data_IF_535616548251
#
_entry.id   IF_535616548251
#
_cell.length_a   1.000
_cell.length_b   1.000
_cell.length_c   1.000
_cell.angle_alpha   90.00
_cell.angle_beta   90.00
_cell.angle_gamma   90.00
#
_symmetry.space_group_name_H-M   'P 1'
#
loop_
_entity.id
_entity.type
_entity.pdbx_description
1 polymer ?
#
# COMPACT_ATOMS: atom_id res chain seq x y z
N UNK A 1 66.99 47.65 13.60
CA UNK A 1 65.77 47.98 12.59
C UNK A 1 64.79 46.88 13.40
N UNK A 2 63.40 46.62 13.71
CA UNK A 2 62.80 45.55 14.04
C UNK A 2 62.09 44.73 12.84
N UNK A 3 61.93 43.48 12.41
CA UNK A 3 61.56 43.44 11.39
C UNK A 3 59.66 43.34 11.36
N UNK A 4 59.21 43.96 10.57
CA UNK A 4 57.37 44.11 10.26
C UNK A 4 57.17 43.35 10.54
N UNK A 5 55.43 42.91 10.86
CA UNK A 5 55.24 41.76 10.95
C UNK A 5 54.41 41.44 9.31
N UNK A 6 54.65 40.17 9.07
CA UNK A 6 53.72 39.58 7.70
C UNK A 6 52.26 39.48 7.70
N UNK A 7 51.03 40.22 7.47
CA UNK A 7 50.10 40.05 7.54
C UNK A 7 50.18 38.44 6.88
N UNK A 8 49.26 37.34 6.70
CA UNK A 8 48.79 36.13 6.43
C UNK A 8 47.56 36.68 5.35
N UNK A 9 47.41 36.03 4.49
CA UNK A 9 46.36 36.82 3.42
C UNK A 9 45.55 35.72 3.83
N UNK A 10 44.17 36.14 4.34
CA UNK A 10 42.86 35.70 4.57
C UNK A 10 41.94 34.62 3.23
N UNK A 11 42.35 33.62 3.29
CA UNK A 11 42.12 32.76 1.95
C UNK A 11 40.99 33.04 1.74
N UNK A 12 40.24 33.67 0.51
CA UNK A 12 38.96 33.83 -0.03
C UNK A 12 38.34 32.65 -0.07
N UNK A 13 38.43 31.50 -0.71
CA UNK A 13 38.32 30.23 -0.49
C UNK A 13 37.72 29.75 0.96
N UNK A 14 38.00 30.17 1.90
CA UNK A 14 37.78 29.79 3.28
C UNK A 14 35.98 31.01 3.65
N UNK A 15 36.13 32.06 3.06
CA UNK A 15 34.75 32.72 2.91
C UNK A 15 33.63 32.51 1.85
N UNK A 16 34.05 31.26 1.17
CA UNK A 16 33.50 31.07 0.26
C UNK A 16 32.62 29.87 0.32
N UNK A 17 33.45 29.19 1.48
CA UNK A 17 33.17 27.29 1.60
C UNK A 17 31.99 28.18 2.97
N UNK A 18 32.11 29.19 3.64
CA UNK A 18 31.08 29.79 4.62
C UNK A 18 29.87 29.86 4.47
N UNK A 19 29.54 30.43 3.29
CA UNK A 19 28.47 31.06 2.64
C UNK A 19 27.65 30.02 1.76
N UNK A 20 28.06 29.21 1.36
CA UNK A 20 27.94 27.96 1.07
C UNK A 20 27.20 27.27 1.62
N UNK A 21 27.68 26.66 2.73
CA UNK A 21 27.20 25.74 3.62
C UNK A 21 25.60 26.44 4.72
N UNK A 22 25.58 28.08 4.13
CA UNK A 22 23.98 29.09 4.83
C UNK A 22 22.96 29.04 4.06
N UNK A 23 23.07 28.28 2.83
CA UNK A 23 21.82 28.30 1.92
C UNK A 23 21.13 26.87 1.65
N UNK A 24 21.39 26.33 2.74
CA UNK A 24 20.36 24.65 2.35
C UNK A 24 19.26 24.85 3.14
N UNK A 25 18.02 25.42 3.04
CA UNK A 25 16.97 25.35 4.24
C UNK A 25 16.67 23.47 4.20
N UNK A 26 16.89 23.06 4.71
CA UNK A 26 16.70 21.28 4.94
C UNK A 26 14.92 21.93 5.70
N UNK A 27 14.06 21.42 4.23
CA UNK A 27 13.07 21.55 4.86
C UNK A 27 12.83 19.94 5.18
N UNK A 28 12.23 20.37 6.72
CA UNK A 28 11.71 19.15 7.57
C UNK A 28 10.56 18.58 7.03
N UNK A 29 10.30 17.37 6.44
CA UNK A 29 9.17 16.79 5.93
C UNK A 29 8.50 16.66 7.05
N UNK A 30 7.34 16.93 7.52
CA UNK A 30 7.07 17.12 8.81
C UNK A 30 6.03 15.43 8.41
N UNK A 31 6.44 14.43 8.92
CA UNK A 31 5.54 13.21 8.57
C UNK A 31 4.64 13.56 9.67
N UNK A 32 3.42 13.28 9.17
CA UNK A 32 2.44 12.97 10.21
C UNK A 32 2.18 11.81 10.43
N UNK A 33 1.35 11.01 10.13
CA UNK A 33 0.62 9.66 11.03
C UNK A 33 1.28 9.09 10.21
N UNK A 34 1.88 8.08 10.59
CA UNK A 34 2.42 6.50 9.44
C UNK A 34 1.68 4.89 10.22
N UNK A 35 1.57 4.55 9.08
CA UNK A 35 0.80 2.92 9.76
C UNK A 35 1.41 1.95 9.57
N UNK A 36 1.54 0.97 10.55
CA UNK A 36 2.61 0.09 10.19
C UNK A 36 2.09 -0.90 9.66
N UNK A 37 2.28 -0.68 8.22
CA UNK A 37 1.99 -2.06 6.93
C UNK A 37 0.69 -1.17 6.21
N UNK A 38 1.21 -2.00 4.96
CA UNK A 38 0.55 -1.10 3.70
C UNK A 38 -0.46 -2.10 3.31
N UNK A 39 -0.77 -3.64 3.86
CA UNK A 39 -2.02 -4.61 3.80
C UNK A 39 -1.98 -5.24 5.38
N UNK A 40 -2.66 -6.12 5.92
CA UNK A 40 -2.50 -6.92 6.37
C UNK A 40 -3.59 -7.97 6.69
N UNK A 41 -2.92 -9.53 6.70
CA UNK A 41 -3.48 -10.67 7.17
C UNK A 41 -3.75 -11.03 8.49
N UNK A 42 -5.38 -11.06 8.43
CA UNK A 42 -6.26 -11.84 9.70
C UNK A 42 -6.16 -13.27 9.22
N UNK A 43 -5.72 -13.82 10.39
CA UNK A 43 -5.46 -15.51 10.09
C UNK A 43 -6.41 -16.25 10.75
N UNK A 44 -7.60 -17.16 10.46
CA UNK A 44 -8.49 -17.46 10.95
C UNK A 44 -8.37 -17.66 12.88
N UNK A 45 -7.46 -18.67 12.51
CA UNK A 45 -7.57 -19.14 14.44
C UNK A 45 -6.69 -17.98 15.07
N UNK A 46 -6.15 -16.77 14.45
CA UNK A 46 -5.96 -15.60 15.72
C UNK A 46 -6.87 -14.65 16.09
N UNK A 47 -6.86 -14.55 17.45
CA UNK A 47 -7.81 -13.64 18.18
C UNK A 47 -8.08 -12.32 17.79
N UNK A 48 -7.02 -11.37 17.67
CA UNK A 48 -6.52 -10.35 17.33
C UNK A 48 -5.64 -10.35 15.78
N UNK A 49 -5.96 -9.75 15.00
CA UNK A 49 -4.84 -8.64 14.31
C UNK A 49 -4.60 -7.15 14.83
N UNK A 50 -3.24 -7.00 15.51
CA UNK A 50 -3.23 -5.77 15.57
C UNK A 50 -1.94 -4.81 14.62
N UNK A 51 -2.43 -4.25 14.51
CA UNK A 51 -2.12 -2.57 13.31
C UNK A 51 -1.50 -1.62 14.37
N UNK A 52 -0.17 -0.86 14.51
CA UNK A 52 0.43 0.31 15.10
C UNK A 52 0.06 1.23 14.10
N UNK A 53 -0.06 2.56 14.73
CA UNK A 53 -0.49 3.69 13.94
C UNK A 53 0.03 4.76 14.97
N UNK A 54 1.20 5.50 14.38
CA UNK A 54 2.33 6.25 14.96
C UNK A 54 2.04 7.99 14.70
N UNK A 55 2.37 8.51 15.42
CA UNK A 55 2.62 10.44 15.16
C UNK A 55 3.84 10.80 15.23
N UNK A 56 4.27 10.61 13.92
CA UNK A 56 5.72 11.48 14.25
C UNK A 56 5.61 13.18 14.02
N UNK A 57 4.73 13.62 13.81
CA UNK A 57 4.43 15.32 14.11
C UNK A 57 4.58 15.90 15.30
N UNK A 58 4.58 16.87 15.87
CA UNK A 58 4.07 17.82 16.84
C UNK A 58 2.70 18.40 17.36
N UNK A 59 1.92 17.84 15.90
CA UNK A 59 0.53 18.36 16.21
C UNK A 59 -0.55 16.77 16.40
N UNK A 60 -1.61 17.32 17.23
CA UNK A 60 -2.22 16.22 17.88
C UNK A 60 -3.56 15.94 16.65
N UNK A 61 -3.80 14.25 16.36
CA UNK A 61 -4.34 14.13 14.71
C UNK A 61 -5.41 13.17 15.70
N UNK A 62 -6.95 13.27 14.66
CA UNK A 62 -7.90 12.28 15.53
C UNK A 62 -7.75 11.71 14.37
N UNK A 63 -7.86 10.38 14.47
CA UNK A 63 -7.91 9.02 14.01
C UNK A 63 -9.15 7.79 14.12
N UNK A 64 -9.82 8.00 13.01
CA UNK A 64 -10.96 7.39 12.44
C UNK A 64 -11.16 5.79 11.51
N UNK A 65 -11.46 4.82 12.18
CA UNK A 65 -10.98 3.37 11.71
C UNK A 65 -11.92 2.64 11.42
N UNK A 66 -12.24 2.24 10.50
CA UNK A 66 -13.50 1.32 9.77
C UNK A 66 -13.05 0.39 9.06
N UNK A 67 -13.71 -0.45 8.96
CA UNK A 67 -13.66 -2.35 7.85
C UNK A 67 -14.65 -2.20 6.56
N UNK A 68 -14.33 -2.16 5.96
CA UNK A 68 -15.22 -1.68 4.77
C UNK A 68 -15.18 -2.60 3.34
N UNK A 69 -16.24 -3.56 2.83
CA UNK A 69 -16.23 -4.02 1.57
C UNK A 69 -14.88 -4.33 1.22
N UNK A 70 -14.46 -5.34 0.50
CA UNK A 70 -13.44 -5.63 -0.55
C UNK A 70 -13.63 -4.76 -1.61
N UNK A 71 -14.92 -4.04 -2.03
CA UNK A 71 -15.06 -3.54 -3.58
C UNK A 71 -14.02 -2.62 -4.14
N UNK A 72 -13.70 -2.13 -3.15
CA UNK A 72 -12.20 -0.81 -3.61
C UNK A 72 -11.82 -1.28 -4.79
N UNK A 73 -11.15 -2.55 -4.70
CA UNK A 73 -9.91 -3.04 -5.40
C UNK A 73 -10.07 -3.87 -6.99
N UNK A 74 -9.84 -3.20 -7.76
CA UNK A 74 -10.14 -4.22 -9.09
C UNK A 74 -9.62 -5.24 -8.90
N UNK A 75 -10.89 -6.15 -9.61
CA UNK A 75 -10.55 -7.73 -9.67
C UNK A 75 -10.66 -8.34 -8.34
N UNK A 76 -11.37 -7.68 -7.52
CA UNK A 76 -11.80 -8.73 -6.12
C UNK A 76 -13.24 -9.08 -6.37
N UNK A 77 -13.26 -10.71 -5.89
CA UNK A 77 -14.77 -11.00 -5.95
C UNK A 77 -15.38 -10.88 -4.65
N UNK A 78 -16.62 -9.98 -4.54
CA UNK A 78 -17.36 -9.20 -3.05
C UNK A 78 -17.74 -10.62 -2.27
N UNK A 79 -17.42 -10.98 -0.88
CA UNK A 79 -18.00 -11.72 -0.07
C UNK A 79 -20.02 -11.33 0.01
N UNK A 80 -20.36 -10.08 -0.91
CA UNK A 80 -21.09 -9.16 -0.77
C UNK A 80 -20.82 -8.10 0.17
N UNK A 81 -22.14 -7.56 0.53
CA UNK A 81 -22.02 -6.79 1.99
C UNK A 81 -21.62 -7.02 3.09
N UNK A 82 -21.47 -7.94 3.80
CA UNK A 82 -21.13 -8.60 4.87
C UNK A 82 -19.47 -7.89 4.95
N UNK A 83 -19.22 -7.28 6.62
CA UNK A 83 -17.89 -7.22 6.55
C UNK A 83 -17.61 -7.55 8.10
N UNK A 84 -17.23 -9.04 8.60
CA UNK A 84 -17.21 -9.52 9.55
C UNK A 84 -16.00 -9.07 10.44
N UNK A 85 -15.99 -7.70 10.82
CA UNK A 85 -15.06 -7.60 11.23
C UNK A 85 -15.21 -6.68 12.41
N UNK A 86 -14.32 -6.31 13.53
CA UNK A 86 -14.58 -5.17 14.15
C UNK A 86 -13.19 -4.52 14.30
N UNK A 87 -13.14 -2.78 14.45
CA UNK A 87 -11.76 -2.67 14.77
C UNK A 87 -11.88 -1.46 15.69
N UNK A 88 -10.71 -1.76 16.31
CA UNK A 88 -10.49 -1.01 18.26
C UNK A 88 -9.42 -0.43 18.05
N UNK A 89 -9.61 1.19 19.06
CA UNK A 89 -10.87 2.27 18.84
C UNK A 89 -11.23 2.67 17.57
N UNK A 90 -12.58 2.97 17.49
CA UNK A 90 -13.35 3.30 16.01
C UNK A 90 -12.45 4.75 15.77
N UNK A 91 -12.78 5.64 16.78
CA UNK A 91 -12.39 6.90 16.69
C UNK A 91 -11.30 7.59 17.90
N UNK A 92 -10.47 7.49 17.82
CA UNK A 92 -8.99 8.44 18.80
C UNK A 92 -8.53 9.60 18.54
N UNK A 93 -7.96 10.25 19.76
CA UNK A 93 -7.26 11.39 19.44
C UNK A 93 -5.76 10.48 19.90
N UNK A 94 -4.58 10.90 18.79
CA UNK A 94 -3.46 10.16 18.74
C UNK A 94 -2.53 11.45 19.09
N UNK A 95 -2.22 11.70 20.38
CA UNK A 95 -1.63 13.18 20.58
C UNK A 95 0.14 13.19 19.73
N UNK A 96 0.62 14.14 19.95
CA UNK A 96 2.15 14.27 19.50
C UNK A 96 2.94 13.24 19.88
N UNK A 97 3.98 13.23 18.79
CA UNK A 97 4.95 11.89 18.85
C UNK A 97 4.55 10.82 19.58
N UNK A 98 3.46 10.16 20.37
CA UNK A 98 2.70 9.00 20.13
C UNK A 98 2.60 7.78 19.17
N UNK A 99 2.48 6.74 20.01
CA UNK A 99 1.37 5.10 19.09
C UNK A 99 0.95 5.04 19.85
N UNK A 100 -0.25 4.44 18.68
CA UNK A 100 -1.09 3.51 19.46
C UNK A 100 -1.33 2.39 18.73
N UNK A 101 -1.68 1.08 18.91
CA UNK A 101 -1.95 0.05 18.28
C UNK A 101 -4.22 -0.58 18.29
N UNK A 102 -4.29 -0.42 17.16
CA UNK A 102 -5.69 -0.76 16.67
C UNK A 102 -5.37 -2.36 16.69
N UNK A 103 -6.87 -3.58 17.08
CA UNK A 103 -6.67 -4.01 17.28
C UNK A 103 -8.27 -4.73 16.04
N UNK A 104 -7.92 -5.44 15.11
CA UNK A 104 -9.08 -5.90 14.01
C UNK A 104 -9.35 -7.33 14.96
N UNK A 105 -10.76 -7.23 15.18
CA UNK A 105 -11.17 -8.68 15.76
C UNK A 105 -12.46 -9.15 14.50
N UNK A 106 -12.54 -10.47 14.17
CA UNK A 106 -13.02 -10.94 13.42
C UNK A 106 -14.60 -11.65 14.20
N UNK A 107 -15.79 -10.98 14.07
CA UNK A 107 -17.30 -11.09 14.65
C UNK A 107 -18.19 -12.74 14.24
N UNK A 108 -17.06 -13.72 13.43
CA UNK A 108 -17.56 -15.10 13.78
C UNK A 108 -18.56 -15.36 12.19
N UNK A 109 -18.72 -14.23 11.75
CA UNK A 109 -19.53 -14.32 10.29
C UNK A 109 -19.22 -15.29 8.94
N UNK A 110 -19.93 -16.50 8.42
CA UNK A 110 -19.28 -17.54 7.89
C UNK A 110 -18.67 -16.70 6.73
N UNK A 111 -16.91 -17.04 6.57
CA UNK A 111 -16.56 -16.46 5.21
C UNK A 111 -15.78 -18.02 4.50
N UNK A 112 -15.65 -18.07 3.18
CA UNK A 112 -15.13 -19.21 2.68
C UNK A 112 -14.04 -19.82 3.21
N UNK A 113 -14.16 -20.97 3.73
CA UNK A 113 -13.05 -21.89 4.10
C UNK A 113 -11.60 -22.26 3.59
N UNK A 114 -12.53 -22.15 1.86
CA UNK A 114 -11.19 -22.37 0.93
C UNK A 114 -9.80 -22.01 0.23
N UNK A 115 -10.55 -20.67 0.34
CA UNK A 115 -9.36 -19.47 -0.10
C UNK A 115 -9.51 -18.41 0.92
N UNK A 116 -8.59 -17.38 0.53
CA UNK A 116 -9.07 -15.93 0.90
C UNK A 116 -10.03 -15.24 0.87
N UNK A 117 -10.74 -14.21 1.59
CA UNK A 117 -11.45 -13.08 1.86
C UNK A 117 -11.02 -11.66 1.61
N UNK A 118 -11.21 -11.10 0.82
CA UNK A 118 -10.63 -9.53 1.13
C UNK A 118 -11.57 -8.31 1.33
N UNK A 119 -11.16 -7.79 2.46
CA UNK A 119 -11.92 -6.60 2.53
C UNK A 119 -11.12 -5.20 2.75
N UNK A 120 -11.18 -4.01 3.25
CA UNK A 120 -10.47 -2.57 3.03
C UNK A 120 -10.92 -2.49 4.90
N UNK A 121 -9.22 -2.19 5.20
CA UNK A 121 -8.94 -1.29 6.59
C UNK A 121 -9.06 0.17 6.14
N UNK A 122 -9.94 1.12 6.45
CA UNK A 122 -10.26 2.34 6.32
C UNK A 122 -9.68 3.46 7.24
N UNK A 123 -7.88 3.85 7.30
CA UNK A 123 -7.71 5.03 8.58
C UNK A 123 -7.53 6.13 7.74
N UNK A 124 -8.31 6.88 8.31
CA UNK A 124 -8.18 8.71 8.24
C UNK A 124 -7.66 9.18 9.25
N UNK A 125 -6.52 9.52 8.94
CA UNK A 125 -5.76 11.40 9.54
C UNK A 125 -6.45 12.70 9.55
N UNK A 126 -6.95 12.96 10.47
CA UNK A 126 -7.61 14.17 10.70
C UNK A 126 -7.11 15.22 11.76
N UNK A 127 -6.63 16.66 11.14
CA UNK A 127 -6.24 17.26 11.99
C UNK A 127 -6.80 17.94 13.31
N UNK A 128 -6.41 17.62 14.18
CA UNK A 128 -6.84 18.94 15.31
C UNK A 128 -7.00 19.81 15.69
N UNK A 129 -7.75 20.46 16.03
CA UNK A 129 -7.82 21.82 16.24
C UNK A 129 -9.03 22.69 15.48
N UNK A 130 -9.15 23.86 15.63
CA UNK A 130 -9.72 24.89 14.62
C UNK A 130 -8.91 25.14 13.47
N UNK A 131 -9.72 25.14 12.14
CA UNK A 131 -8.92 25.68 11.12
C UNK A 131 -8.55 27.60 11.51
N UNK A 132 -7.27 27.93 11.49
CA UNK A 132 -7.28 29.29 11.56
C UNK A 132 -7.82 29.93 10.33
N UNK A 133 -7.91 31.37 10.37
CA UNK A 133 -8.20 32.05 8.82
C UNK A 133 -7.25 31.74 8.19
N UNK A 134 -7.74 31.53 6.71
CA UNK A 134 -6.36 31.46 5.84
C UNK A 134 -5.71 30.20 5.65
N UNK A 135 -6.15 28.81 6.73
CA UNK A 135 -5.25 27.89 6.40
C UNK A 135 -6.33 26.83 5.96
N UNK A 136 -5.79 26.20 4.97
CA UNK A 136 -5.93 24.77 4.28
C UNK A 136 -5.72 23.37 4.98
N UNK A 137 -6.68 23.03 5.98
CA UNK A 137 -6.48 21.81 6.33
C UNK A 137 -6.52 20.52 5.60
N UNK A 138 -5.75 19.38 5.49
CA UNK A 138 -6.37 18.24 5.18
C UNK A 138 -6.53 16.92 5.93
N UNK A 139 -7.31 16.35 5.71
CA UNK A 139 -7.07 15.17 6.16
C UNK A 139 -7.29 13.70 5.11
N UNK A 140 -6.18 13.04 5.29
CA UNK A 140 -6.08 12.14 4.58
C UNK A 140 -6.51 10.55 5.33
N UNK A 141 -6.90 10.01 4.27
CA UNK A 141 -7.76 8.42 4.49
C UNK A 141 -6.70 7.31 3.71
N UNK A 142 -6.02 6.87 4.41
CA UNK A 142 -5.65 5.72 3.77
C UNK A 142 -6.64 4.04 3.80
N UNK A 143 -6.38 3.76 2.36
CA UNK A 143 -7.49 2.48 2.62
C UNK A 143 -6.41 1.14 1.98
N UNK A 144 -6.45 0.16 3.58
CA UNK A 144 -5.52 -0.68 3.19
C UNK A 144 -6.28 -2.12 2.80
N UNK A 145 -5.10 -2.90 2.10
CA UNK A 145 -6.01 -3.95 2.09
C UNK A 145 -5.71 -4.96 3.49
N UNK A 146 -7.38 -5.48 3.88
CA UNK A 146 -7.47 -6.23 5.17
C UNK A 146 -7.68 -7.75 4.74
N UNK A 147 -7.10 -8.87 4.65
CA UNK A 147 -6.90 -9.84 3.67
C UNK A 147 -7.33 -11.28 5.03
N UNK A 148 -8.84 -12.16 5.09
CA UNK A 148 -9.01 -13.26 6.28
C UNK A 148 -8.15 -14.30 5.74
N UNK A 149 -7.65 -14.80 6.30
CA UNK A 149 -6.43 -16.28 5.72
C UNK A 149 -7.10 -17.96 6.18
N UNK A 150 -7.85 -18.36 5.98
CA UNK A 150 -8.08 -19.42 6.49
C UNK A 150 -7.28 -20.53 7.15
N UNK A 151 -7.27 -21.45 7.75
CA UNK A 151 -6.18 -22.40 7.96
C UNK A 151 -6.12 -23.72 6.91
N UNK A 152 -5.14 -24.17 6.43
CA UNK A 152 -4.81 -25.35 5.81
C UNK A 152 -5.09 -25.15 4.05
N UNK A 153 -4.76 -23.83 3.92
CA UNK A 153 -5.07 -23.38 2.40
C UNK A 153 -3.67 -23.51 2.10
N UNK A 154 -4.07 -24.91 0.89
CA UNK A 154 -2.57 -25.29 -0.13
C UNK A 154 -1.67 -24.47 -0.90
N UNK A 155 -0.23 -24.49 -0.39
CA UNK A 155 0.41 -23.69 -1.47
C UNK A 155 1.24 -22.94 -0.45
N UNK A 156 1.99 -22.04 -1.12
CA UNK A 156 2.77 -21.08 -0.52
C UNK A 156 2.29 -19.96 -0.78
N UNK A 157 1.39 -18.56 0.05
CA UNK A 157 1.46 -17.17 -0.08
C UNK A 157 2.14 -16.64 -1.34
N UNK A 158 3.32 -16.44 -0.82
CA UNK A 158 4.74 -16.28 -0.94
C UNK A 158 4.88 -16.15 -2.91
N UNK A 159 4.36 -17.71 -3.06
CA UNK A 159 4.81 -17.80 -4.38
C UNK A 159 3.78 -17.80 -5.37
N UNK A 160 2.28 -18.07 -4.91
CA UNK A 160 1.10 -17.49 -5.10
C UNK A 160 1.11 -16.90 -6.80
N UNK A 161 1.69 -15.53 -6.74
CA UNK A 161 1.93 -14.59 -7.71
C UNK A 161 2.06 -15.05 -9.23
N UNK A 162 3.51 -16.66 -9.03
CA UNK A 162 4.46 -16.85 -9.83
C UNK A 162 3.12 -17.95 -10.94
N UNK A 163 2.14 -18.72 -9.53
CA UNK A 163 1.16 -19.39 -10.68
C UNK A 163 -0.57 -18.93 -11.57
N UNK A 164 -0.17 -17.48 -11.82
CA UNK A 164 -0.83 -16.73 -12.53
C UNK A 164 -0.74 -17.14 -13.97
N UNK A 165 -1.88 -17.76 -14.35
CA UNK A 165 -1.51 -18.09 -16.25
C UNK A 165 -2.47 -17.00 -17.05
N UNK A 166 -1.91 -16.29 -17.71
CA UNK A 166 -1.97 -15.32 -18.90
C UNK A 166 -2.09 -16.24 -19.82
N UNK A 167 -3.47 -15.36 -20.74
CA UNK A 167 -3.41 -15.47 -21.95
C UNK A 167 -4.14 -14.07 -22.98
N UNK A 168 -4.19 -13.97 -24.03
CA UNK A 168 -4.78 -13.32 -25.13
C UNK A 168 -5.82 -13.70 -25.89
N UNK A 169 -7.12 -12.92 -25.95
CA UNK A 169 -8.52 -12.95 -26.23
C UNK A 169 -8.37 -11.33 -27.19
N UNK A 170 -9.56 -11.74 -28.13
CA UNK A 170 -10.07 -10.15 -28.93
C UNK A 170 -10.07 -9.05 -28.10
N UNK A 171 -10.72 -8.85 -27.14
CA UNK A 171 -11.21 -8.15 -25.66
C UNK A 171 -10.20 -8.44 -24.89
N UNK A 172 -8.71 -8.62 -25.00
CA UNK A 172 -7.43 -8.06 -24.19
C UNK A 172 -7.07 -9.83 -23.18
N UNK A 173 -5.99 -8.94 -22.22
CA UNK A 173 -5.18 -9.59 -21.35
C UNK A 173 -6.59 -10.39 -20.73
N UNK A 174 -6.44 -11.63 -20.13
CA UNK A 174 -6.80 -12.91 -19.13
C UNK A 174 -5.95 -13.31 -18.26
N UNK A 175 -6.42 -12.83 -17.17
CA UNK A 175 -5.52 -13.45 -15.94
C UNK A 175 -6.40 -14.73 -15.13
N UNK A 176 -5.83 -15.52 -14.97
CA UNK A 176 -6.33 -16.90 -14.19
C UNK A 176 -5.33 -17.02 -13.39
N UNK A 177 -5.83 -17.04 -11.58
CA UNK A 177 -5.33 -17.64 -10.41
C UNK A 177 -6.05 -18.77 -9.93
N UNK A 178 -4.87 -19.58 -9.91
CA UNK A 178 -5.68 -21.24 -9.96
C UNK A 178 -5.24 -21.55 -7.94
N UNK A 179 -5.21 -20.52 -7.62
CA UNK A 179 -4.59 -20.38 -6.03
C UNK A 179 -5.53 -19.63 -5.27
N UNK A 180 -5.34 -20.27 -3.95
CA UNK A 180 -6.58 -20.08 -2.65
C UNK A 180 -6.36 -18.62 -2.36
N UNK A 181 -5.06 -17.57 -2.85
CA UNK A 181 -4.95 -16.31 -2.52
C UNK A 181 -5.23 -15.47 -3.28
N UNK A 182 -5.41 -14.11 -2.56
CA UNK A 182 -5.26 -13.34 -3.72
C UNK A 182 -4.14 -12.70 -3.86
N UNK A 183 -3.62 -11.83 -5.32
CA UNK A 183 -2.44 -11.82 -5.99
C UNK A 183 -2.85 -10.38 -6.12
N UNK A 184 -1.99 -9.58 -5.73
CA UNK A 184 -1.56 -8.02 -6.04
C UNK A 184 -0.65 -7.65 -7.21
N UNK A 185 -1.89 -6.90 -8.27
CA UNK A 185 -0.67 -6.51 -9.44
C UNK A 185 -0.30 -5.23 -9.59
N UNK A 186 0.94 -5.17 -9.17
CA UNK A 186 1.78 -4.10 -8.57
C UNK A 186 2.76 -3.64 -9.99
N UNK A 187 2.63 -2.53 -10.21
CA UNK A 187 3.28 -1.84 -11.50
C UNK A 187 3.40 -2.83 -12.64
N UNK A 188 1.93 -2.81 -13.29
CA UNK A 188 2.08 -3.46 -14.37
C UNK A 188 2.11 -2.69 -15.46
N UNK A 189 2.56 -2.88 -16.28
CA UNK A 189 2.80 -2.64 -17.78
C UNK A 189 2.61 -3.63 -18.65
N UNK A 190 1.63 -3.69 -19.99
CA UNK A 190 0.90 -4.04 -20.58
C UNK A 190 1.40 -3.35 -22.08
N UNK A 191 2.48 -3.62 -22.85
CA UNK A 191 3.31 -3.31 -24.20
C UNK A 191 3.19 -1.80 -24.08
N UNK A 192 4.21 -1.83 -22.94
CA UNK A 192 4.69 -0.57 -22.43
C UNK A 192 3.75 0.16 -21.49
N UNK A 193 2.80 0.55 -21.67
CA UNK A 193 1.67 1.34 -21.35
C UNK A 193 1.35 1.00 -19.51
N UNK A 194 1.94 1.81 -18.59
CA UNK A 194 1.30 1.70 -17.20
C UNK A 194 0.03 1.05 -16.91
N UNK A 195 -0.25 -0.03 -16.17
CA UNK A 195 -1.86 0.13 -16.01
C UNK A 195 -1.89 0.45 -14.50
N UNK A 196 -1.95 1.69 -14.27
CA UNK A 196 -2.83 2.58 -12.74
C UNK A 196 -3.99 1.76 -12.10
N UNK A 197 -3.71 1.44 -10.54
CA UNK A 197 -4.88 0.76 -9.99
C UNK A 197 -5.20 -0.49 -10.62
N UNK A 198 -4.37 -1.35 -10.96
CA UNK A 198 -4.04 -2.57 -12.06
C UNK A 198 -4.97 -3.73 -10.63
N UNK A 199 -4.96 -3.43 -9.36
CA UNK A 199 -5.99 -4.32 -8.69
C UNK A 199 -5.57 -5.68 -7.95
N UNK A 200 -5.99 -6.61 -7.99
CA UNK A 200 -5.84 -8.07 -7.79
C UNK A 200 -6.58 -8.85 -8.72
N UNK A 201 -5.92 -9.98 -8.34
CA UNK A 201 -6.38 -11.29 -8.92
C UNK A 201 -7.13 -12.32 -7.87
N UNK A 202 -8.48 -12.49 -7.95
CA UNK A 202 -9.30 -13.10 -6.88
C UNK A 202 -8.38 -14.88 -6.29
N UNK A 203 -8.88 -15.71 -5.57
CA UNK A 203 -8.51 -16.92 -5.40
C UNK A 203 -9.37 -18.21 -6.85
N UNK A 204 -8.96 -18.41 -7.14
CA UNK A 204 -9.88 -20.14 -8.25
C UNK A 204 -10.63 -18.81 -9.12
N UNK A 205 -10.03 -17.46 -9.60
CA UNK A 205 -10.68 -16.74 -10.39
C UNK A 205 -9.99 -16.37 -11.68
N UNK A 206 -10.62 -16.04 -13.01
CA UNK A 206 -10.25 -15.72 -13.88
C UNK A 206 -10.82 -14.38 -14.37
N UNK A 207 -9.93 -13.11 -14.55
CA UNK A 207 -10.02 -11.85 -14.41
C UNK A 207 -9.89 -11.52 -15.78
N UNK A 208 -11.19 -11.03 -16.73
CA UNK A 208 -10.80 -10.28 -18.00
C UNK A 208 -10.53 -9.16 -17.89
N UNK A 209 -9.26 -8.69 -18.90
CA UNK A 209 -9.11 -7.22 -18.79
C UNK A 209 -8.81 -6.20 -19.87
N UNK A 210 -8.92 -4.88 -20.25
CA UNK A 210 -8.85 -4.18 -21.61
C UNK A 210 -7.56 -3.98 -22.46
N UNK A 211 -6.39 -4.68 -21.47
CA UNK A 211 -5.06 -4.44 -21.61
C UNK A 211 -4.66 -4.92 -22.98
N UNK A 212 -4.17 -4.38 -23.67
CA UNK A 212 -3.78 -5.37 -25.39
C UNK A 212 -5.16 -5.44 -25.93
N UNK A 213 -6.28 -4.87 -26.07
CA UNK A 213 -7.19 -5.22 -26.74
C UNK A 213 -7.04 -4.74 -28.20
N UNK A 214 -7.23 -5.79 -29.00
CA UNK A 214 -7.28 -5.80 -30.13
C UNK A 214 -5.70 -5.83 -31.00
N UNK A 215 -5.01 -6.39 -29.97
CA UNK A 215 -3.36 -6.78 -30.52
C UNK A 215 -3.56 -8.44 -30.66
N UNK A 216 -2.40 -8.41 -31.38
CA UNK A 216 -2.39 -9.99 -31.72
C UNK A 216 -1.10 -10.14 -30.59
N UNK A 217 -0.16 -9.71 -30.45
CA UNK A 217 1.15 -9.85 -29.66
C UNK A 217 0.52 -8.91 -28.27
N UNK A 218 0.70 -9.22 -26.89
CA UNK A 218 1.44 -8.35 -25.55
C UNK A 218 2.51 -8.89 -24.79
N UNK A 219 2.88 -8.25 -24.41
CA UNK A 219 3.88 -8.11 -23.59
C UNK A 219 3.34 -7.57 -22.20
N UNK A 220 3.23 -8.20 -21.18
CA UNK A 220 2.83 -8.10 -19.62
C UNK A 220 4.00 -8.44 -18.94
N UNK A 221 4.51 -7.25 -18.13
CA UNK A 221 5.49 -7.29 -17.22
C UNK A 221 4.78 -6.33 -15.77
N UNK A 222 5.12 -6.74 -14.94
CA UNK A 222 4.60 -6.75 -13.08
C UNK A 222 5.19 -7.00 -12.32
N UNK A 223 4.96 -6.93 -11.30
CA UNK A 223 5.59 -7.31 -9.68
C UNK A 223 3.95 -7.48 -8.72
N UNK A 224 4.41 -8.58 -7.48
CA UNK A 224 3.57 -8.93 -6.31
C UNK A 224 4.10 -8.11 -5.40
N UNK A 225 2.96 -7.23 -4.58
CA UNK A 225 3.52 -7.27 -3.18
C UNK A 225 3.18 -8.58 -1.96
N UNK A 226 3.73 -8.68 -1.28
CA UNK A 226 3.41 -10.11 -0.22
C UNK A 226 3.10 -9.73 0.90
N UNK A 227 2.88 -10.35 1.82
CA UNK A 227 1.93 -10.47 2.88
C UNK A 227 3.23 -8.96 3.38
N UNK A 228 4.33 -9.03 3.59
CA UNK A 228 4.42 -8.13 4.60
C UNK A 228 4.96 -6.72 3.64
N UNK A 229 4.31 -6.47 2.75
CA UNK A 229 4.03 -5.24 1.73
C UNK A 229 5.86 -5.28 1.44
N UNK A 230 6.86 -6.54 0.98
CA UNK A 230 7.94 -6.38 0.49
C UNK A 230 7.38 -6.31 -1.25
N UNK A 231 8.01 -5.85 -2.19
CA UNK A 231 7.76 -5.81 -3.57
C UNK A 231 8.49 -7.25 -4.19
N UNK A 232 7.93 -8.34 -4.67
CA UNK A 232 8.45 -9.48 -5.61
C UNK A 232 9.06 -8.73 -6.62
N UNK A 233 10.20 -9.94 -7.00
CA UNK A 233 10.71 -10.07 -8.36
C UNK A 233 9.79 -9.72 -9.21
N UNK A 234 9.79 -8.90 -10.72
CA UNK A 234 9.23 -9.10 -11.31
C UNK A 234 8.90 -10.06 -12.23
N UNK A 235 7.53 -10.40 -13.02
CA UNK A 235 7.51 -11.46 -13.98
C UNK A 235 7.20 -10.49 -15.25
N UNK A 236 7.19 -11.39 -16.33
CA UNK A 236 7.07 -10.81 -17.75
C UNK A 236 6.46 -11.95 -18.56
N UNK A 237 5.37 -11.68 -19.10
CA UNK A 237 4.84 -12.69 -20.29
C UNK A 237 4.45 -12.50 -21.67
N UNK A 238 4.97 -12.97 -21.90
CA UNK A 238 4.89 -12.80 -23.79
C UNK A 238 3.93 -13.33 -24.14
N UNK A 239 2.70 -12.86 -24.16
CA UNK A 239 1.64 -13.66 -25.11
C UNK A 239 1.20 -12.97 -26.51
N UNK A 240 0.90 -14.32 -27.17
CA UNK A 240 0.26 -14.35 -28.94
C UNK A 240 -1.06 -14.79 -28.76
N UNK A 241 -2.04 -14.26 -29.38
CA UNK A 241 -3.26 -14.69 -29.67
C UNK A 241 -2.82 -15.76 -30.86
N UNK A 242 -3.52 -17.23 -30.20
CA UNK A 242 -3.73 -18.13 -30.91
C UNK A 242 -4.68 -18.00 -31.91
N UNK A 243 -4.34 -17.88 -33.33
CA UNK A 243 -5.85 -18.15 -34.21
C UNK A 243 -7.00 -19.51 -34.01
#
# INVERSE_FOLDING_TARGET
MPPQPSFLPMNKLFLRCAIYWCLLPISWAQAGVVIGGTRFIYHAGAPALSVPVSNHSEASWLIDTHILPGGRWPGTKNEGNITPFVVTPPLFMLSARQENTLRVVYTGEPLPADRESLFTLSIAAIPSGKPEANRVQMAFRSALKLLYRPEGLAGNPQQAYRHLIWSLTPDGATVRNPTPYYVTLFLLRANERAQDNAGVVAPFATRQTDWCRHTVRCTVRWQSINDYGRVMPAQTVDLTRIH
#
